data_IF_791635293991
#
_entry.id   IF_791635293991
#
_cell.length_a   1.000
_cell.length_b   1.000
_cell.length_c   1.000
_cell.angle_alpha   90.00
_cell.angle_beta   90.00
_cell.angle_gamma   90.00
#
_symmetry.space_group_name_H-M   'P 1'
#
loop_
_entity.id
_entity.type
_entity.pdbx_description
1 polymer ?
#
# COMPACT_ATOMS: atom_id res chain seq x y z
N UNK A 1 5.44 -19.10 -14.47
CA UNK A 1 7.12 -18.68 -14.38
C UNK A 1 7.10 -17.48 -13.31
N UNK A 2 8.16 -16.93 -12.63
CA UNK A 2 8.22 -16.21 -11.50
C UNK A 2 8.84 -14.79 -12.72
N UNK A 3 7.92 -13.79 -11.91
CA UNK A 3 7.72 -12.43 -13.01
C UNK A 3 9.48 -11.45 -13.15
N UNK A 4 10.34 -12.05 -12.10
CA UNK A 4 11.76 -11.34 -12.12
C UNK A 4 13.00 -12.62 -12.75
N UNK A 5 12.87 -13.96 -13.03
CA UNK A 5 13.52 -14.88 -13.29
C UNK A 5 14.90 -14.43 -14.38
N UNK A 6 14.48 -12.82 -15.08
CA UNK A 6 15.77 -12.08 -15.59
C UNK A 6 16.23 -11.50 -15.02
N UNK A 7 16.08 -11.17 -13.80
CA UNK A 7 17.27 -10.58 -12.96
C UNK A 7 18.45 -11.64 -11.99
N UNK A 8 18.13 -12.84 -12.28
CA UNK A 8 19.29 -14.23 -11.85
C UNK A 8 19.75 -14.57 -13.05
N UNK A 9 21.34 -14.71 -12.88
CA UNK A 9 21.87 -15.70 -13.62
C UNK A 9 22.47 -16.86 -12.56
N UNK A 10 22.91 -18.05 -13.34
CA UNK A 10 23.28 -19.41 -12.83
C UNK A 10 24.43 -19.31 -12.62
N UNK A 11 25.27 -19.13 -11.92
CA UNK A 11 26.42 -18.76 -11.51
C UNK A 11 27.38 -20.07 -10.92
N UNK A 12 28.01 -20.70 -11.57
CA UNK A 12 28.95 -21.81 -11.05
C UNK A 12 29.78 -21.77 -9.74
N UNK A 13 29.41 -22.21 -9.06
CA UNK A 13 30.28 -21.76 -7.28
C UNK A 13 30.66 -22.81 -6.92
N UNK A 14 31.87 -23.06 -6.90
CA UNK A 14 32.78 -24.08 -5.90
C UNK A 14 32.87 -23.97 -4.62
N UNK A 15 32.16 -24.91 -3.93
CA UNK A 15 31.84 -25.09 -2.30
C UNK A 15 33.48 -25.15 -1.93
N UNK A 16 33.30 -24.87 -0.54
CA UNK A 16 34.63 -25.57 0.46
C UNK A 16 35.27 -26.73 0.68
N UNK A 17 34.20 -27.57 -0.10
CA UNK A 17 34.40 -29.27 0.23
C UNK A 17 34.66 -29.65 -1.51
N UNK A 18 35.20 -28.64 -2.33
CA UNK A 18 35.55 -28.79 -3.39
C UNK A 18 34.38 -29.11 -4.86
N UNK A 19 32.88 -29.30 -4.22
CA UNK A 19 31.69 -29.74 -4.97
C UNK A 19 31.21 -28.44 -5.92
N UNK A 20 31.08 -28.51 -7.19
CA UNK A 20 30.50 -27.56 -8.11
C UNK A 20 28.71 -27.57 -7.98
N UNK A 21 28.57 -26.43 -7.88
CA UNK A 21 26.95 -25.98 -7.49
C UNK A 21 26.37 -24.77 -8.52
N UNK A 22 25.21 -25.33 -9.68
CA UNK A 22 24.92 -23.68 -10.10
C UNK A 22 23.89 -23.20 -8.81
N UNK A 23 24.44 -21.71 -8.54
CA UNK A 23 23.67 -21.07 -7.78
C UNK A 23 23.20 -19.66 -8.61
N UNK A 24 22.02 -19.68 -8.03
CA UNK A 24 21.00 -18.17 -8.76
C UNK A 24 21.59 -16.82 -8.05
N UNK A 25 22.49 -16.54 -9.23
CA UNK A 25 22.94 -15.19 -8.15
C UNK A 25 22.02 -14.19 -9.16
N UNK A 26 21.71 -12.79 -7.82
CA UNK A 26 20.90 -11.90 -8.60
C UNK A 26 21.89 -10.71 -8.96
N UNK A 27 21.76 -9.76 -10.50
CA UNK A 27 22.17 -9.10 -11.23
C UNK A 27 21.27 -7.78 -11.37
N UNK A 28 19.85 -8.02 -11.04
CA UNK A 28 19.28 -6.75 -11.13
C UNK A 28 19.44 -5.84 -10.40
N UNK A 29 19.06 -4.23 -10.37
CA UNK A 29 19.18 -2.95 -9.95
C UNK A 29 18.71 -3.65 -8.75
N UNK A 30 19.03 -2.88 -7.20
CA UNK A 30 19.54 -2.87 -5.86
C UNK A 30 18.74 -1.13 -5.65
N UNK A 31 17.73 -0.98 -4.66
CA UNK A 31 17.05 -0.13 -4.36
C UNK A 31 17.95 0.34 -2.47
N UNK A 32 18.64 1.27 -2.30
CA UNK A 32 19.10 0.91 -0.92
C UNK A 32 18.37 2.38 -0.36
N UNK A 33 17.77 2.47 0.87
CA UNK A 33 17.37 3.03 1.46
C UNK A 33 18.37 4.68 1.89
N UNK A 34 17.97 5.41 1.90
CA UNK A 34 18.54 6.37 2.41
C UNK A 34 18.95 7.13 3.84
N UNK A 35 17.52 6.12 4.69
CA UNK A 35 17.44 6.59 5.98
C UNK A 35 17.84 5.63 6.94
N UNK A 36 18.49 6.04 7.94
CA UNK A 36 19.31 5.34 9.03
C UNK A 36 18.19 4.43 9.43
N UNK A 37 18.71 3.13 9.69
CA UNK A 37 18.03 1.84 10.50
C UNK A 37 17.04 2.04 11.25
N UNK A 38 17.10 3.15 12.24
CA UNK A 38 16.36 3.21 13.53
C UNK A 38 15.05 4.21 12.70
N UNK A 39 15.36 4.92 12.01
CA UNK A 39 14.55 5.90 11.62
C UNK A 39 13.41 5.18 10.59
N UNK A 40 14.23 4.18 9.45
CA UNK A 40 13.34 3.52 8.70
C UNK A 40 12.32 2.43 9.30
N UNK A 41 12.82 2.14 10.76
CA UNK A 41 12.03 1.19 11.52
C UNK A 41 10.82 1.95 12.25
N UNK A 42 11.01 2.97 12.71
CA UNK A 42 10.04 4.18 13.25
C UNK A 42 9.16 4.18 11.85
N UNK A 43 8.93 4.29 10.62
CA UNK A 43 8.30 4.50 9.29
C UNK A 43 7.82 3.51 9.25
N UNK A 44 8.27 2.47 9.22
CA UNK A 44 7.67 1.10 8.76
C UNK A 44 6.55 0.87 10.06
N UNK A 45 6.73 1.30 10.92
CA UNK A 45 5.86 0.86 11.92
C UNK A 45 4.76 2.12 11.83
N UNK A 46 4.95 3.22 11.77
CA UNK A 46 3.75 4.20 11.26
C UNK A 46 3.22 3.46 9.89
N UNK A 47 3.60 3.45 8.90
CA UNK A 47 2.89 2.79 7.97
C UNK A 47 1.94 1.75 8.05
N UNK A 48 2.18 0.80 9.18
CA UNK A 48 1.79 -0.42 9.46
C UNK A 48 0.49 0.24 10.34
N UNK A 49 0.66 1.23 11.54
CA UNK A 49 -0.31 1.79 11.95
C UNK A 49 -1.19 2.65 10.82
N UNK A 50 -0.97 3.55 10.37
CA UNK A 50 -2.22 4.19 9.46
C UNK A 50 -2.59 3.44 8.25
N UNK A 51 -1.87 2.27 7.77
CA UNK A 51 -2.65 0.91 6.88
C UNK A 51 -4.14 0.74 7.68
N UNK A 52 -3.45 -0.12 9.21
CA UNK A 52 -4.54 -0.64 10.03
C UNK A 52 -5.69 0.21 10.15
N UNK A 53 -5.14 1.29 10.68
CA UNK A 53 -6.43 2.54 10.95
C UNK A 53 -7.56 2.60 9.68
N UNK A 54 -6.67 2.78 8.36
CA UNK A 54 -7.72 2.97 7.66
C UNK A 54 -8.56 2.05 7.04
N UNK A 55 -7.96 0.65 7.40
CA UNK A 55 -8.71 -0.68 7.30
C UNK A 55 -9.52 -0.90 7.89
N UNK A 56 -9.65 -0.85 9.36
CA UNK A 56 -10.48 -0.66 10.61
C UNK A 56 -11.77 0.47 10.40
N UNK A 57 -11.38 1.61 9.92
CA UNK A 57 -12.02 2.61 9.62
C UNK A 57 -13.34 2.37 8.72
N UNK A 58 -12.53 1.55 7.29
CA UNK A 58 -13.27 1.59 5.89
C UNK A 58 -14.76 0.20 6.69
N UNK A 59 -13.52 -1.26 7.66
CA UNK A 59 -14.72 -1.55 8.35
C UNK A 59 -15.98 -1.20 8.89
N UNK A 60 -15.36 -0.62 10.03
CA UNK A 60 -16.49 0.36 11.22
C UNK A 60 -17.54 1.21 9.98
N UNK A 61 -17.01 1.34 8.96
CA UNK A 61 -18.08 2.46 8.53
C UNK A 61 -19.21 1.47 7.82
N UNK A 62 -18.87 -0.20 7.57
CA UNK A 62 -19.69 -1.12 6.82
C UNK A 62 -20.69 -1.27 7.60
N UNK A 63 -20.33 -1.40 9.04
CA UNK A 63 -21.33 -1.55 9.98
C UNK A 63 -22.27 -0.55 10.07
N UNK A 64 -22.11 0.47 10.04
CA UNK A 64 -23.42 2.10 10.10
C UNK A 64 -24.62 1.64 9.30
N UNK A 65 -24.68 0.64 8.28
CA UNK A 65 -25.71 0.42 7.61
C UNK A 65 -26.82 1.83 7.48
N UNK A 66 -26.22 2.57 6.82
CA UNK A 66 -26.55 3.51 6.51
C UNK A 66 -27.87 3.56 4.97
N UNK A 67 -28.94 4.31 4.84
CA UNK A 67 -29.92 4.79 3.59
C UNK A 67 -28.83 4.95 2.59
N UNK A 68 -28.10 4.98 2.05
CA UNK A 68 -27.13 5.76 1.24
C UNK A 68 -26.04 4.24 1.05
N UNK A 69 -25.77 3.70 1.58
CA UNK A 69 -25.30 2.30 1.02
C UNK A 69 -25.54 1.48 0.53
N UNK A 70 -26.87 1.56 0.43
CA UNK A 70 -27.75 0.75 -1.16
C UNK A 70 -28.10 1.24 -2.22
N UNK A 71 -27.19 2.31 -2.25
CA UNK A 71 -27.56 3.32 -3.35
C UNK A 71 -26.34 3.16 -4.07
N UNK A 72 -26.39 2.61 -5.74
CA UNK A 72 -25.31 1.80 -6.69
C UNK A 72 -23.95 3.25 -6.63
N UNK A 73 -24.63 4.14 -6.80
CA UNK A 73 -22.87 5.24 -6.91
C UNK A 73 -22.75 5.61 -5.80
N UNK A 74 -23.02 5.39 -4.57
CA UNK A 74 -22.03 4.99 -2.93
C UNK A 74 -21.73 3.48 -2.66
N UNK A 75 -22.23 2.82 -2.57
CA UNK A 75 -21.91 1.58 -2.37
C UNK A 75 -20.73 0.74 -3.36
N UNK A 76 -20.79 1.23 -4.90
CA UNK A 76 -19.54 0.33 -5.58
C UNK A 76 -18.86 0.63 -5.22
N UNK A 77 -17.89 2.18 -5.57
CA UNK A 77 -16.71 2.54 -4.93
C UNK A 77 -16.15 2.50 -3.64
N UNK A 78 -17.24 2.26 -2.26
CA UNK A 78 -17.13 2.01 -0.91
C UNK A 78 -16.18 0.54 -1.02
N UNK A 79 -17.36 -0.34 -1.78
CA UNK A 79 -16.85 -2.06 -1.52
C UNK A 79 -15.59 -1.86 -2.32
N UNK A 80 -15.43 -1.22 -3.20
CA UNK A 80 -13.96 -1.47 -4.23
C UNK A 80 -12.68 -1.07 -3.38
N UNK A 81 -12.69 -0.20 -1.96
CA UNK A 81 -11.70 0.25 -1.12
C UNK A 81 -11.49 -0.83 -0.55
N UNK A 82 -11.82 -2.24 -0.68
CA UNK A 82 -11.52 -3.18 -0.16
C UNK A 82 -10.14 -3.97 -0.87
N UNK A 83 -10.65 -3.53 -1.84
CA UNK A 83 -9.49 -4.42 -3.17
C UNK A 83 -7.72 -3.22 -2.16
N UNK A 84 -7.88 -1.97 -2.70
CA UNK A 84 -6.43 -1.50 -1.93
C UNK A 84 -5.82 -1.50 -0.92
N UNK A 85 -7.13 -1.65 0.00
CA UNK A 85 -6.57 -2.05 1.72
C UNK A 85 -5.94 -2.96 1.83
N UNK A 86 -6.45 -4.66 1.07
CA UNK A 86 -5.72 -5.88 1.20
C UNK A 86 -4.73 -6.06 0.33
N UNK A 87 -4.01 -4.78 -0.84
CA UNK A 87 -2.99 -4.79 -1.39
C UNK A 87 -1.80 -3.61 -0.66
N UNK A 88 -2.49 -2.74 0.33
CA UNK A 88 -1.37 -2.13 1.56
C UNK A 88 -1.15 -2.63 2.12
N UNK A 89 -2.14 -3.70 2.65
CA UNK A 89 -1.37 -4.43 4.31
C UNK A 89 -0.60 -5.45 3.76
N UNK A 90 -0.92 -6.00 2.85
CA UNK A 90 0.18 -7.17 2.30
C UNK A 90 1.45 -6.80 2.04
N UNK A 91 1.30 -5.42 0.98
CA UNK A 91 2.83 -4.45 0.79
C UNK A 91 3.50 -3.86 2.13
N UNK A 92 2.74 -3.50 3.19
CA UNK A 92 2.99 -3.00 4.37
C UNK A 92 4.02 -4.52 5.56
N UNK A 93 3.54 -5.51 5.19
CA UNK A 93 3.76 -6.20 6.17
C UNK A 93 4.71 -6.85 5.24
N UNK A 94 4.97 -6.75 3.87
CA UNK A 94 6.30 -7.47 3.23
C UNK A 94 7.47 -5.89 3.54
N UNK A 95 6.77 -4.82 3.54
CA UNK A 95 7.56 -3.90 3.57
C UNK A 95 8.55 -3.78 5.42
N UNK A 96 7.86 -4.34 6.13
CA UNK A 96 8.15 -4.50 7.57
C UNK A 96 8.93 -5.53 7.47
N UNK A 97 8.70 -6.94 6.55
CA UNK A 97 10.32 -7.54 7.15
C UNK A 97 11.65 -7.68 6.14
N UNK A 98 11.12 -6.46 4.98
CA UNK A 98 12.32 -6.27 3.86
C UNK A 98 13.49 -5.79 4.81
N UNK A 99 14.53 -5.76 4.19
CA UNK A 99 16.05 -5.00 4.49
C UNK A 99 16.13 -3.76 3.88
N UNK A 100 17.27 -3.14 3.79
CA UNK A 100 17.04 -1.45 4.23
C UNK A 100 17.61 -1.87 2.65
N UNK A 101 18.15 -2.85 2.06
CA UNK A 101 18.86 -2.99 0.46
C UNK A 101 17.60 -4.29 -0.42
N UNK A 102 17.08 -3.50 -1.06
CA UNK A 102 15.65 -4.12 -1.49
C UNK A 102 16.14 -4.41 -3.22
N UNK A 103 15.41 -5.92 -3.62
CA UNK A 103 15.89 -5.92 -4.90
C UNK A 103 14.44 -5.23 -5.75
N UNK A 104 14.73 -5.49 -6.57
CA UNK A 104 13.46 -4.72 -7.81
C UNK A 104 12.10 -5.17 -7.41
N UNK A 105 12.02 -6.43 -7.56
CA UNK A 105 11.15 -7.45 -6.97
C UNK A 105 10.15 -7.05 -5.78
N UNK A 106 11.41 -6.61 -4.69
CA UNK A 106 11.03 -5.92 -3.53
C UNK A 106 10.30 -5.11 -3.34
N UNK A 107 11.12 -4.22 -4.04
CA UNK A 107 10.63 -2.73 -4.22
C UNK A 107 9.26 -2.45 -4.80
N UNK A 108 8.82 -3.21 -5.74
CA UNK A 108 7.68 -3.08 -6.79
C UNK A 108 6.77 -3.56 -5.25
N UNK A 109 6.91 -4.74 -4.97
CA UNK A 109 6.10 -5.49 -4.13
C UNK A 109 5.60 -4.63 -2.54
N UNK A 110 6.72 -4.15 -1.77
CA UNK A 110 6.48 -3.20 -1.02
C UNK A 110 6.10 -1.39 -1.26
N UNK A 111 7.45 -0.65 -1.84
CA UNK A 111 6.91 0.79 -1.33
C UNK A 111 6.08 1.14 -3.13
N UNK A 112 6.07 0.53 -4.01
CA UNK A 112 4.92 1.02 -5.36
C UNK A 112 4.05 0.29 -4.90
N UNK A 113 3.47 -0.50 -4.46
CA UNK A 113 2.09 -1.53 -4.04
C UNK A 113 1.56 -0.49 -3.54
N UNK A 114 2.26 -0.03 -2.33
CA UNK A 114 1.65 0.11 -1.03
C UNK A 114 1.37 1.97 -1.31
N UNK A 115 2.32 2.47 -2.40
CA UNK A 115 2.00 3.99 -3.06
C UNK A 115 0.80 3.91 -3.77
N UNK A 116 0.76 2.80 -5.01
CA UNK A 116 -0.57 2.84 -5.99
C UNK A 116 -1.52 2.49 -5.06
N UNK A 117 -1.77 1.94 -3.94
CA UNK A 117 -2.97 1.50 -3.12
C UNK A 117 -3.35 2.60 -2.37
N UNK A 118 -2.39 3.07 -1.78
CA UNK A 118 -2.99 4.43 -1.12
C UNK A 118 -3.49 6.03 -2.20
N UNK A 119 -2.65 5.56 -2.86
CA UNK A 119 -4.02 6.66 -4.05
C UNK A 119 -5.28 6.12 -4.73
N UNK A 120 -5.54 4.39 -4.64
CA UNK A 120 -7.07 4.29 -5.37
C UNK A 120 -7.51 4.49 -3.73
N UNK A 121 -7.21 4.08 -2.65
CA UNK A 121 -7.90 4.20 -1.27
C UNK A 121 -8.48 5.85 -1.41
N UNK A 122 -7.45 6.66 -1.99
CA UNK A 122 -7.81 8.00 -2.09
C UNK A 122 -9.20 8.06 -3.02
N UNK A 123 -8.71 7.95 -4.05
CA UNK A 123 -10.10 8.11 -5.37
C UNK A 123 -11.28 7.19 -4.67
N UNK A 124 -11.29 6.34 -4.77
CA UNK A 124 -12.39 5.23 -4.34
C UNK A 124 -13.29 5.92 -3.09
N UNK A 125 -12.44 6.46 -2.01
CA UNK A 125 -12.85 7.09 -0.60
C UNK A 125 -13.77 8.55 -1.21
N UNK A 126 -12.80 9.44 -2.34
CA UNK A 126 -13.63 10.49 -2.58
C UNK A 126 -15.00 10.47 -3.35
N UNK A 127 -15.14 9.65 -4.44
CA UNK A 127 -15.75 9.20 -5.45
C UNK A 127 -17.19 8.94 -4.09
N UNK A 128 -17.21 7.73 -3.20
CA UNK A 128 -18.19 7.33 -2.15
C UNK A 128 -18.55 8.69 -1.72
N UNK A 129 -17.65 9.53 -1.30
CA UNK A 129 -17.61 10.97 -0.71
C UNK A 129 -18.55 11.98 -1.32
N UNK A 130 -18.63 12.24 -2.30
CA UNK A 130 -19.03 12.58 -3.17
C UNK A 130 -20.57 11.79 -3.69
N UNK A 131 -20.60 10.84 -3.71
CA UNK A 131 -21.84 9.59 -4.15
C UNK A 131 -22.50 9.92 -2.54
N UNK A 132 -21.91 10.36 -1.39
CA UNK A 132 -22.87 10.63 -0.02
C UNK A 132 -23.49 11.76 -0.23
N UNK A 133 -22.66 12.88 -0.23
CA UNK A 133 -22.67 14.23 -0.22
C UNK A 133 -24.33 14.49 -1.47
N UNK A 134 -23.93 13.91 -2.51
CA UNK A 134 -24.66 14.25 -3.89
C UNK A 134 -26.62 13.16 -2.48
N UNK A 135 -26.18 12.27 -2.00
CA UNK A 135 -27.37 11.61 -1.59
C UNK A 135 -28.02 12.52 -0.74
N UNK A 136 -27.32 13.07 0.61
CA UNK A 136 -27.61 13.24 1.45
C UNK A 136 -27.99 14.84 0.90
N UNK A 137 -27.85 15.61 -0.12
CA UNK A 137 -28.52 16.60 -0.75
C UNK A 137 -30.09 16.92 -1.43
N UNK A 138 -29.91 15.18 -2.18
CA UNK A 138 -31.21 15.13 -2.82
C UNK A 138 -32.21 14.48 -2.47
N UNK A 139 -32.02 13.21 -1.37
CA UNK A 139 -32.58 11.96 -1.03
C UNK A 139 -32.63 11.43 0.20
N UNK A 140 -31.98 12.32 1.53
CA UNK A 140 -31.83 12.02 2.68
C UNK A 140 -33.13 12.66 3.54
N UNK A 141 -34.02 11.85 3.79
CA UNK A 141 -35.38 12.31 4.61
C UNK A 141 -35.00 11.75 5.69
N UNK A 142 -34.26 10.85 6.66
CA UNK A 142 -33.90 9.87 7.94
C UNK A 142 -32.82 9.40 8.05
N UNK A 143 -32.47 9.55 9.37
CA UNK A 143 -30.93 8.92 9.44
C UNK A 143 -29.94 9.96 9.23
N UNK A 144 -29.83 11.00 9.24
CA UNK A 144 -28.75 12.24 8.77
C UNK A 144 -27.73 12.14 9.87
N UNK A 145 -28.16 11.62 10.58
CA UNK A 145 -26.95 11.63 11.58
C UNK A 145 -26.10 10.17 11.80
N UNK A 146 -26.28 9.30 11.11
CA UNK A 146 -25.56 7.97 10.78
C UNK A 146 -25.16 8.63 9.01
N UNK A 147 -25.69 9.38 8.30
CA UNK A 147 -24.74 9.50 6.82
C UNK A 147 -23.87 10.19 7.24
N UNK A 148 -24.06 11.46 7.96
CA UNK A 148 -23.29 12.43 8.69
C UNK A 148 -21.79 11.86 9.57
N UNK A 149 -22.41 10.89 10.00
CA UNK A 149 -20.81 9.96 10.61
C UNK A 149 -20.33 9.22 9.52
N UNK A 150 -21.00 9.19 8.46
CA UNK A 150 -20.53 7.84 7.53
C UNK A 150 -19.42 8.89 6.55
N UNK A 151 -19.71 10.31 6.39
CA UNK A 151 -19.29 11.37 5.83
C UNK A 151 -17.62 11.20 6.48
N UNK A 152 -18.19 11.53 7.33
CA UNK A 152 -16.92 11.76 8.51
C UNK A 152 -15.66 10.89 8.46
N UNK A 153 -16.16 8.94 8.84
CA UNK A 153 -15.25 8.55 8.00
C UNK A 153 -14.95 8.45 6.78
N UNK A 154 -14.88 8.78 5.83
CA UNK A 154 -14.65 8.52 4.31
C UNK A 154 -13.55 9.71 4.62
N UNK A 155 -13.84 11.15 5.23
CA UNK A 155 -12.87 12.10 5.50
C UNK A 155 -11.26 11.66 5.67
N UNK A 156 -11.91 11.01 6.81
CA UNK A 156 -10.49 10.25 8.06
C UNK A 156 -9.75 9.18 6.84
N UNK A 157 -10.62 8.65 6.67
CA UNK A 157 -9.65 7.34 5.29
C UNK A 157 -8.71 8.09 4.62
N UNK A 158 -9.48 9.42 3.66
CA UNK A 158 -8.97 9.84 2.65
C UNK A 158 -7.55 11.03 3.08
N UNK A 159 -7.53 11.23 4.23
CA UNK A 159 -7.31 11.71 5.47
C UNK A 159 -5.76 11.00 5.71
N UNK A 160 -5.83 9.51 6.33
CA UNK A 160 -4.85 8.71 6.96
C UNK A 160 -4.41 8.49 5.38
N UNK A 161 -4.72 8.40 4.12
CA UNK A 161 -3.89 7.51 2.92
C UNK A 161 -3.67 9.02 2.78
N UNK A 162 -3.48 10.17 3.10
CA UNK A 162 -2.59 11.54 2.20
C UNK A 162 -1.82 11.12 3.28
N UNK A 163 -1.31 11.14 4.78
CA UNK A 163 -0.65 11.26 5.77
C UNK A 163 0.16 9.54 5.13
N UNK A 164 0.11 8.94 4.84
CA UNK A 164 0.69 7.54 4.50
C UNK A 164 1.61 7.49 3.18
N UNK A 165 0.64 8.65 1.98
CA UNK A 165 1.75 9.15 0.68
C UNK A 165 2.59 9.73 1.61
N UNK A 166 2.40 11.04 1.69
CA UNK A 166 3.86 11.63 2.64
C UNK A 166 4.98 11.14 3.31
N UNK A 167 4.35 9.93 4.48
CA UNK A 167 5.81 9.09 4.99
C UNK A 167 6.02 8.31 3.99
N UNK A 168 5.45 7.74 2.86
CA UNK A 168 6.15 7.13 1.69
C UNK A 168 7.40 8.05 0.99
N UNK A 169 6.56 9.18 0.97
CA UNK A 169 7.64 10.35 -0.06
C UNK A 169 8.88 10.37 0.93
N UNK A 170 9.11 10.12 2.08
CA UNK A 170 10.44 10.81 2.78
C UNK A 170 11.27 9.43 2.95
N UNK A 171 10.67 8.41 2.49
CA UNK A 171 11.64 7.23 1.96
C UNK A 171 12.33 7.37 0.78
N UNK A 172 13.52 7.39 0.61
CA UNK A 172 14.26 7.79 -0.47
C UNK A 172 15.34 6.45 -0.98
N UNK A 173 14.83 5.61 -1.87
CA UNK A 173 15.79 5.16 -2.29
C UNK A 173 16.93 4.96 -3.79
N UNK A 174 18.14 4.93 -3.29
CA UNK A 174 18.72 5.13 -4.17
C UNK A 174 18.76 4.12 -5.37
N UNK A 175 19.08 3.80 -6.27
CA UNK A 175 19.56 2.83 -7.25
C UNK A 175 21.04 2.68 -7.38
N UNK A 176 21.59 1.44 -6.95
CA UNK A 176 22.96 0.65 -7.37
C UNK A 176 22.51 -0.16 -8.45
N UNK A 177 23.33 -0.16 -9.40
CA UNK A 177 23.16 -0.91 -10.67
C UNK A 177 24.31 -1.74 -10.89
N UNK A 178 24.23 -3.06 -10.51
CA UNK A 178 26.01 -4.02 -9.99
C UNK A 178 26.39 -3.98 -11.63
N UNK A 179 25.53 -3.91 -12.98
CA UNK A 179 25.97 -4.16 -13.92
C UNK A 179 26.38 -2.62 -14.62
N UNK A 180 26.75 -1.44 -14.02
CA UNK A 180 27.11 -0.11 -14.67
C UNK A 180 28.53 0.09 -13.93
N UNK A 181 29.52 -0.65 -14.58
CA UNK A 181 30.82 -0.59 -14.59
C UNK A 181 30.65 1.01 -15.82
N UNK A 182 31.44 1.59 -15.52
CA UNK A 182 31.57 2.98 -16.14
C UNK A 182 32.79 3.12 -17.14
#
# INVERSE_FOLDING_TARGET
MKKHYKDYELVTKELSDGKIKQVAEYRGKFYICMLSSKKLSRVKLYLLALVLCSGATVMGAGFLNTPSSRVAYVALPYVSLFLPIAYSIMGTVGFIKSSNKLKHAEYLETKVRIFRSSIWQIVLSSLTLIGEICFILFKAKQEILKETIFVSLMVLIITLNIISLQLQKRVVYQVEDPDYNG
#
